data_IF_987490712442
#
_entry.id   IF_987490712442
#
_cell.length_a   1.000
_cell.length_b   1.000
_cell.length_c   1.000
_cell.angle_alpha   90.00
_cell.angle_beta   90.00
_cell.angle_gamma   90.00
#
_symmetry.space_group_name_H-M   'P 1'
#
loop_
_entity.id
_entity.type
_entity.pdbx_description
1 polymer ?
#
# COMPACT_ATOMS: atom_id res chain seq x y z
N UNK A 1 -51.51 6.74 -11.08
CA UNK A 1 -51.17 6.62 -11.77
C UNK A 1 -49.63 6.35 -11.68
N UNK A 2 -49.59 4.87 -11.12
CA UNK A 2 -48.62 4.56 -10.53
C UNK A 2 -47.13 3.51 -11.59
N UNK A 3 -46.57 4.34 -11.63
CA UNK A 3 -45.40 3.98 -12.44
C UNK A 3 -44.93 3.13 -11.55
N UNK A 4 -44.87 1.00 -12.30
CA UNK A 4 -44.14 0.69 -12.15
C UNK A 4 -42.93 0.70 -12.45
N UNK A 5 -41.83 1.22 -11.51
CA UNK A 5 -40.45 1.01 -11.91
C UNK A 5 -40.42 -0.19 -12.11
N UNK A 6 -39.97 -0.51 -13.67
CA UNK A 6 -39.92 -1.54 -14.31
C UNK A 6 -38.56 -2.21 -13.18
N UNK A 7 -38.94 -3.60 -12.39
CA UNK A 7 -37.99 -4.24 -11.68
C UNK A 7 -36.90 -4.74 -12.79
N UNK A 8 -36.71 -5.01 -14.15
CA UNK A 8 -35.48 -4.93 -14.64
C UNK A 8 -34.65 -3.59 -14.92
N UNK A 9 -35.16 -2.62 -14.88
CA UNK A 9 -34.34 -1.12 -14.96
C UNK A 9 -33.89 -1.38 -13.52
N UNK A 10 -34.60 -1.52 -12.60
CA UNK A 10 -34.01 -1.46 -11.12
C UNK A 10 -33.03 -2.14 -11.34
N UNK A 11 -33.16 -3.74 -11.93
CA UNK A 11 -31.91 -5.11 -11.32
C UNK A 11 -30.47 -4.47 -12.51
N UNK A 12 -30.87 -3.62 -13.05
CA UNK A 12 -30.20 -3.63 -14.39
C UNK A 12 -29.09 -2.46 -14.09
N UNK A 13 -29.58 -1.27 -13.19
CA UNK A 13 -28.78 -0.12 -12.46
C UNK A 13 -28.32 -0.29 -11.36
N UNK A 14 -28.88 -1.41 -10.58
CA UNK A 14 -28.10 -2.10 -9.87
C UNK A 14 -26.93 -2.91 -9.81
N UNK A 15 -27.20 -3.51 -11.21
CA UNK A 15 -25.60 -4.36 -11.73
C UNK A 15 -25.15 -3.67 -12.00
N UNK A 16 -25.08 -2.10 -12.88
CA UNK A 16 -24.09 -1.57 -13.32
C UNK A 16 -23.48 -0.83 -12.54
N UNK A 17 -24.13 -0.01 -11.28
CA UNK A 17 -23.71 0.05 -10.09
C UNK A 17 -22.59 -0.44 -9.50
N UNK A 18 -22.81 -2.05 -9.01
CA UNK A 18 -22.20 -3.38 -8.46
C UNK A 18 -20.75 -3.30 -9.58
N UNK A 19 -20.90 -3.15 -10.59
CA UNK A 19 -20.01 -3.41 -11.48
C UNK A 19 -18.92 -2.11 -11.21
N UNK A 20 -19.24 -0.66 -11.50
CA UNK A 20 -18.93 0.54 -11.38
C UNK A 20 -18.13 0.43 -10.09
N UNK A 21 -18.60 -0.02 -8.95
CA UNK A 21 -18.22 0.05 -7.28
C UNK A 21 -16.54 -1.20 -7.15
N UNK A 22 -17.17 -2.22 -8.52
CA UNK A 22 -15.94 -3.48 -7.85
C UNK A 22 -14.92 -2.95 -8.99
N UNK A 23 -15.08 -2.39 -9.77
CA UNK A 23 -14.45 -1.50 -10.75
C UNK A 23 -13.63 -0.71 -10.09
N UNK A 24 -13.96 0.20 -9.27
CA UNK A 24 -13.42 1.50 -8.65
C UNK A 24 -12.28 0.63 -7.86
N UNK A 25 -12.91 -0.05 -6.76
CA UNK A 25 -12.42 -1.20 -5.47
C UNK A 25 -11.22 -1.51 -6.37
N UNK A 26 -11.22 -2.09 -7.50
CA UNK A 26 -10.45 -2.89 -8.10
C UNK A 26 -8.92 -1.56 -8.19
N UNK A 27 -9.35 -0.55 -8.94
CA UNK A 27 -8.58 0.31 -9.27
C UNK A 27 -7.51 0.59 -8.19
N UNK A 28 -8.87 1.00 -6.80
CA UNK A 28 -8.03 1.45 -5.34
C UNK A 28 -7.13 0.16 -4.55
N UNK A 29 -7.21 -1.05 -4.99
CA UNK A 29 -6.74 -2.13 -5.04
C UNK A 29 -5.58 -2.30 -6.05
N UNK A 30 -5.11 -2.07 -6.44
CA UNK A 30 -3.97 -1.65 -7.61
C UNK A 30 -3.89 -0.08 -7.62
N UNK A 31 -4.16 0.25 -6.46
CA UNK A 31 -2.84 1.65 -6.28
C UNK A 31 -1.47 1.22 -5.66
N UNK A 32 -0.32 1.63 -6.57
CA UNK A 32 0.44 1.33 -5.95
C UNK A 32 1.00 2.06 -4.85
N UNK A 33 1.60 0.93 -3.82
CA UNK A 33 2.14 1.04 -2.49
C UNK A 33 3.38 1.73 -2.32
N UNK A 34 3.79 2.61 -1.10
CA UNK A 34 5.23 2.98 -1.18
C UNK A 34 5.64 2.39 -0.18
N UNK A 35 6.70 1.64 0.23
CA UNK A 35 7.59 1.12 1.33
C UNK A 35 9.00 1.79 1.58
N UNK A 36 9.15 1.89 2.70
CA UNK A 36 10.52 2.17 3.53
C UNK A 36 10.91 0.95 3.63
N UNK A 37 12.40 0.67 2.93
CA UNK A 37 13.08 -0.62 3.36
C UNK A 37 14.28 -0.18 3.78
N UNK A 38 14.76 -1.20 5.30
CA UNK A 38 15.75 -1.15 5.47
C UNK A 38 16.85 -2.40 4.83
N UNK A 39 17.75 -2.39 3.93
CA UNK A 39 18.67 -3.13 3.27
C UNK A 39 19.54 -3.66 4.59
N UNK A 40 19.60 -4.71 5.48
CA UNK A 40 20.22 -5.19 6.25
C UNK A 40 20.50 -3.86 7.69
N UNK A 41 21.75 -4.02 8.33
CA UNK A 41 21.89 -3.25 9.65
C UNK A 41 22.64 -2.32 9.19
N UNK A 42 22.62 -0.84 9.27
CA UNK A 42 22.87 0.58 8.66
C UNK A 42 23.05 0.27 7.14
N UNK A 43 22.11 -0.37 6.20
CA UNK A 43 21.86 -0.73 4.50
C UNK A 43 23.25 -1.49 4.25
N UNK A 44 24.23 -2.35 5.16
CA UNK A 44 25.14 -3.17 4.55
C UNK A 44 24.70 -4.00 3.56
N UNK A 45 23.57 -4.19 3.04
CA UNK A 45 23.69 -4.77 1.72
C UNK A 45 22.89 -4.28 0.93
N UNK A 46 22.80 -2.84 0.82
CA UNK A 46 22.68 -2.39 -0.67
C UNK A 46 22.69 -2.31 -1.51
N UNK A 47 24.41 -2.21 -1.17
CA UNK A 47 24.98 -2.29 -2.85
C UNK A 47 24.75 -3.75 -3.47
N UNK A 48 24.50 -4.63 -2.84
CA UNK A 48 24.19 -6.28 -2.83
C UNK A 48 23.10 -6.53 -3.46
N UNK A 49 22.02 -5.72 -3.21
CA UNK A 49 21.06 -5.61 -3.33
C UNK A 49 20.49 -4.93 -4.78
N UNK A 50 21.11 -3.44 -5.00
CA UNK A 50 20.56 -2.71 -5.56
C UNK A 50 21.70 -3.50 -7.39
N UNK A 51 23.08 -4.44 -6.79
CA UNK A 51 23.72 -4.59 -7.71
C UNK A 51 23.12 -5.67 -8.81
N UNK A 52 22.18 -6.56 -7.72
CA UNK A 52 21.47 -7.82 -7.72
C UNK A 52 20.23 -7.86 -8.09
N UNK A 53 19.25 -6.32 -8.55
CA UNK A 53 18.33 -6.21 -8.91
C UNK A 53 16.90 -7.13 -7.88
N UNK A 54 17.56 -6.87 -6.44
CA UNK A 54 16.55 -7.30 -5.75
C UNK A 54 16.59 -6.92 -4.45
N UNK A 55 15.28 -6.52 -3.23
CA UNK A 55 15.29 -6.63 -2.08
C UNK A 55 15.15 -8.21 -1.46
N UNK A 56 16.09 -8.08 -0.15
CA UNK A 56 16.21 -9.52 0.65
C UNK A 56 15.71 -9.01 1.86
N UNK A 57 14.78 -9.71 2.77
CA UNK A 57 14.50 -9.77 4.02
C UNK A 57 15.20 -10.82 4.94
N UNK A 58 15.81 -10.13 6.08
CA UNK A 58 16.31 -11.22 6.96
C UNK A 58 15.49 -12.40 7.80
N UNK A 59 16.03 -12.57 9.20
CA UNK A 59 15.78 -13.64 10.15
C UNK A 59 15.30 -14.49 8.68
N UNK A 60 16.40 -15.48 8.60
CA UNK A 60 16.83 -16.64 7.57
C UNK A 60 16.28 -17.87 8.62
N UNK A 61 16.45 -17.80 9.71
CA UNK A 61 16.06 -19.33 10.83
C UNK A 61 14.69 -19.23 10.44
N UNK A 62 13.57 -18.32 10.20
CA UNK A 62 12.00 -18.72 10.26
C UNK A 62 11.90 -19.72 8.77
N UNK A 63 12.92 -19.56 7.30
CA UNK A 63 12.76 -20.34 6.35
C UNK A 63 12.02 -19.46 5.46
N UNK A 64 10.97 -20.34 4.44
CA UNK A 64 10.25 -19.79 3.54
C UNK A 64 8.82 -19.69 4.37
N UNK A 65 8.80 -17.94 3.83
CA UNK A 65 7.22 -17.20 4.55
C UNK A 65 6.34 -17.97 3.91
N UNK A 66 6.03 -18.78 2.82
CA UNK A 66 4.64 -19.64 2.93
C UNK A 66 4.40 -20.65 3.58
N UNK A 67 5.06 -20.96 4.21
CA UNK A 67 5.05 -22.12 5.94
C UNK A 67 4.11 -21.04 6.50
N UNK A 68 3.77 -20.00 6.60
CA UNK A 68 3.13 -19.45 7.99
C UNK A 68 1.58 -18.78 7.34
N UNK A 69 0.47 -19.15 7.92
CA UNK A 69 -0.48 -18.81 7.55
C UNK A 69 -0.67 -17.35 8.05
N UNK A 70 -0.28 -17.05 9.34
CA UNK A 70 -0.73 -15.85 9.56
C UNK A 70 0.69 -14.92 10.33
N UNK A 71 0.63 -13.74 10.93
CA UNK A 71 1.34 -13.35 11.84
C UNK A 71 1.75 -14.03 12.91
N UNK A 72 0.35 -14.09 13.46
CA UNK A 72 0.88 -15.14 15.05
C UNK A 72 1.54 -15.93 14.88
N UNK A 73 1.61 -16.77 14.10
CA UNK A 73 2.64 -18.13 13.65
C UNK A 73 4.31 -18.14 13.82
N UNK A 74 4.36 -16.70 12.64
CA UNK A 74 5.66 -15.47 12.64
C UNK A 74 5.89 -15.34 13.80
N UNK A 75 4.83 -14.79 14.72
CA UNK A 75 5.47 -14.68 16.22
C UNK A 75 5.99 -15.67 16.98
N UNK A 76 5.03 -16.32 17.26
CA UNK A 76 5.33 -17.78 18.08
C UNK A 76 6.64 -18.39 17.42
N UNK A 77 7.13 -18.59 16.46
CA UNK A 77 8.16 -19.20 15.51
C UNK A 77 9.36 -18.39 15.95
N UNK A 78 9.43 -16.96 15.80
CA UNK A 78 10.43 -15.74 16.08
C UNK A 78 10.72 -16.24 17.57
N UNK A 79 10.09 -16.21 18.49
CA UNK A 79 10.09 -16.60 19.94
C UNK A 79 11.16 -17.52 20.44
N UNK A 80 10.16 -19.03 19.88
CA UNK A 80 11.09 -20.10 20.13
C UNK A 80 12.23 -20.26 19.30
N UNK A 81 12.65 -19.55 18.68
CA UNK A 81 13.96 -19.63 18.01
C UNK A 81 14.94 -18.73 18.67
N UNK A 82 14.64 -17.64 19.23
CA UNK A 82 15.28 -16.23 19.55
C UNK A 82 15.27 -17.07 21.43
N UNK A 83 14.54 -18.21 21.48
CA UNK A 83 14.50 -18.32 23.19
C UNK A 83 13.81 -17.07 24.03
N UNK A 84 12.50 -16.46 23.49
CA UNK A 84 12.27 -15.43 24.34
C UNK A 84 11.29 -14.96 24.52
N UNK A 85 10.69 -14.13 25.30
CA UNK A 85 9.46 -13.92 25.57
C UNK A 85 8.68 -12.25 24.94
N UNK A 86 10.20 -11.86 24.45
CA UNK A 86 9.90 -10.45 23.87
C UNK A 86 8.34 -10.27 22.43
N UNK A 87 7.65 -9.37 22.27
CA UNK A 87 6.73 -9.18 21.53
C UNK A 87 6.67 -9.87 20.45
N UNK A 88 8.04 -9.57 19.69
CA UNK A 88 8.09 -9.90 17.94
C UNK A 88 7.12 -9.10 17.09
N UNK A 89 6.57 -8.61 17.37
CA UNK A 89 5.18 -8.24 16.57
C UNK A 89 5.95 -7.33 15.48
N UNK A 90 6.99 -6.15 15.74
CA UNK A 90 7.15 -5.84 14.04
C UNK A 90 7.79 -6.62 13.32
N UNK A 91 9.08 -7.85 14.22
CA UNK A 91 9.60 -8.43 13.17
C UNK A 91 8.58 -9.38 12.61
N UNK A 92 7.22 -9.96 12.82
CA UNK A 92 6.60 -11.18 12.72
C UNK A 92 5.71 -9.68 11.26
N UNK A 93 5.23 -8.65 11.73
CA UNK A 93 4.76 -7.56 11.12
C UNK A 93 5.36 -7.57 9.24
N UNK A 94 6.72 -7.34 9.81
CA UNK A 94 7.53 -6.91 8.32
C UNK A 94 7.89 -8.74 7.43
N UNK A 95 7.87 -9.53 8.08
CA UNK A 95 7.48 -10.96 7.48
C UNK A 95 6.74 -11.11 7.05
N UNK A 96 5.52 -11.35 7.32
CA UNK A 96 4.01 -11.16 6.74
C UNK A 96 3.47 -10.08 5.64
N UNK A 97 4.34 -8.79 6.26
CA UNK A 97 3.76 -8.04 5.02
C UNK A 97 4.53 -7.55 3.75
N UNK A 98 6.28 -8.11 3.80
CA UNK A 98 6.60 -8.91 2.75
C UNK A 98 6.40 -10.04 1.89
N UNK A 99 6.34 -10.57 2.37
CA UNK A 99 5.03 -12.00 1.77
C UNK A 99 3.59 -11.46 1.15
N UNK A 100 2.65 -11.05 1.68
CA UNK A 100 1.47 -10.73 1.66
C UNK A 100 0.91 -9.69 1.23
N UNK A 101 2.01 -8.47 1.41
CA UNK A 101 1.22 -7.28 0.70
C UNK A 101 1.87 -5.90 0.24
N UNK A 102 3.32 -6.91 -0.79
CA UNK A 102 4.26 -5.98 -1.21
C UNK A 102 3.89 -6.58 -2.60
N UNK A 103 3.36 -6.19 -3.57
CA UNK A 103 2.92 -6.34 -5.09
C UNK A 103 3.58 -5.84 -6.41
N UNK A 104 4.07 -6.22 -7.22
CA UNK A 104 4.43 -5.50 -8.51
C UNK A 104 4.21 -4.39 -8.79
N UNK A 105 4.84 -3.49 -9.34
CA UNK A 105 4.62 -2.57 -9.51
C UNK A 105 4.60 -0.75 -8.43
N UNK A 106 4.89 -1.87 -6.61
CA UNK A 106 5.29 -0.94 -5.39
C UNK A 106 6.26 -0.47 -5.48
N UNK A 107 6.13 1.10 -5.03
CA UNK A 107 7.64 1.40 -4.96
C UNK A 107 8.42 1.46 -3.46
N UNK A 108 9.55 1.02 -3.97
CA UNK A 108 10.84 0.90 -2.61
C UNK A 108 11.73 2.03 -2.31
N UNK A 109 11.67 2.38 -1.72
CA UNK A 109 12.46 3.36 -0.82
C UNK A 109 13.95 2.93 0.19
N UNK A 110 14.75 2.76 0.21
CA UNK A 110 15.80 2.12 0.62
C UNK A 110 16.41 3.01 1.40
N UNK A 111 16.48 2.87 2.95
CA UNK A 111 16.73 3.75 3.92
C UNK A 111 18.13 3.24 4.59
N UNK A 112 18.66 4.29 5.54
CA UNK A 112 20.42 4.08 6.09
C UNK A 112 19.85 4.42 7.47
N UNK A 113 19.11 3.79 8.28
CA UNK A 113 19.12 4.31 9.82
C UNK A 113 17.67 5.39 10.17
N UNK A 114 18.08 6.48 10.75
CA UNK A 114 17.12 7.64 10.67
C UNK A 114 17.33 8.48 9.84
N UNK A 115 18.43 8.50 9.32
CA UNK A 115 19.33 9.59 8.73
C UNK A 115 18.90 10.03 7.44
N UNK A 116 18.75 8.91 6.39
CA UNK A 116 19.25 8.65 4.64
C UNK A 116 18.30 7.96 4.12
N UNK A 117 17.85 8.52 2.87
CA UNK A 117 17.23 7.22 1.58
C UNK A 117 18.48 7.25 0.96
N UNK A 118 18.56 6.23 0.42
CA UNK A 118 19.30 5.43 -0.70
C UNK A 118 19.02 5.27 -2.26
N UNK A 119 17.85 6.09 -2.72
CA UNK A 119 17.36 5.42 -3.34
C UNK A 119 15.63 5.33 -3.95
N UNK A 120 15.41 4.58 -5.01
CA UNK A 120 14.26 4.22 -5.33
C UNK A 120 14.07 2.99 -6.08
N UNK A 121 12.82 2.23 -6.13
CA UNK A 121 12.99 1.34 -7.30
C UNK A 121 11.75 0.61 -7.13
N UNK A 122 11.17 0.00 -8.08
CA UNK A 122 9.81 -0.71 -8.63
C UNK A 122 10.17 -1.92 -8.24
N UNK A 123 9.07 -3.09 -7.64
CA UNK A 123 8.70 -3.82 -7.69
C UNK A 123 8.49 -5.06 -8.90
N UNK A 124 9.11 -5.90 -9.52
CA UNK A 124 8.95 -6.63 -10.63
C UNK A 124 9.06 -7.66 -10.41
N UNK A 125 8.83 -8.32 -9.25
CA UNK A 125 8.66 -10.03 -8.82
C UNK A 125 7.21 -9.88 -7.70
N UNK A 126 6.92 -11.46 -7.72
CA UNK A 126 5.87 -11.62 -6.68
C UNK A 126 7.25 -12.41 -5.87
N UNK A 127 7.08 -12.54 -4.58
CA UNK A 127 7.68 -13.15 -3.17
C UNK A 127 8.66 -14.29 -3.66
N UNK A 128 9.72 -14.83 -3.37
CA UNK A 128 10.10 -15.93 -3.99
C UNK A 128 11.59 -16.34 -2.70
N UNK A 129 11.27 -17.59 -2.49
CA UNK A 129 13.02 -18.41 -1.09
C UNK A 129 14.14 -18.85 -2.31
N UNK A 130 14.69 -18.02 -2.36
CA UNK A 130 15.98 -18.32 -2.68
C UNK A 130 16.88 -19.02 -1.35
N UNK A 131 17.05 -20.19 -1.82
CA UNK A 131 17.52 -21.34 -0.77
C UNK A 131 19.31 -21.52 -1.41
N UNK A 132 19.98 -21.41 -2.05
CA UNK A 132 21.14 -20.75 -2.57
C UNK A 132 21.91 -19.26 -2.02
N UNK A 133 21.11 -18.69 -1.40
CA UNK A 133 21.86 -17.60 -0.79
C UNK A 133 21.85 -17.68 0.57
N UNK A 134 23.61 -17.44 1.13
CA UNK A 134 23.85 -17.52 2.42
C UNK A 134 22.96 -16.69 3.52
N UNK A 135 22.30 -16.07 3.10
CA UNK A 135 21.55 -14.70 3.95
C UNK A 135 20.40 -14.41 3.02
N UNK A 136 19.27 -13.95 3.48
CA UNK A 136 18.69 -12.83 2.88
C UNK A 136 17.84 -13.99 2.00
N UNK A 137 17.37 -14.78 2.04
CA UNK A 137 17.25 -15.65 1.58
C UNK A 137 15.51 -15.76 1.12
N UNK A 138 14.91 -14.24 1.56
CA UNK A 138 13.42 -14.49 1.26
C UNK A 138 13.49 -13.11 0.12
N UNK A 139 12.99 -13.09 -0.54
CA UNK A 139 13.57 -12.65 -2.05
C UNK A 139 12.48 -11.54 -2.42
N UNK A 140 12.47 -10.56 -3.21
CA UNK A 140 11.91 -10.13 -4.35
C UNK A 140 12.50 -8.91 -5.30
N UNK A 141 12.03 -9.74 -7.00
CA UNK A 141 12.93 -8.49 -7.63
C UNK A 141 12.38 -7.06 -7.90
N UNK A 142 13.59 -6.31 -8.25
CA UNK A 142 13.38 -4.72 -7.84
C UNK A 142 14.17 -4.34 -9.33
N UNK A 143 13.46 -3.60 -9.71
CA UNK A 143 14.40 -2.76 -10.98
C UNK A 143 13.96 -1.19 -10.29
N UNK A 144 15.85 -1.56 -9.62
CA UNK A 144 16.44 0.37 -8.97
C UNK A 144 16.37 1.10 -10.15
N UNK A 145 15.67 1.92 -9.82
CA UNK A 145 15.39 3.21 -10.93
C UNK A 145 16.85 4.45 -10.48
N UNK A 146 16.93 4.47 -9.08
CA UNK A 146 18.25 5.26 -8.31
C UNK A 146 18.35 4.84 -7.23
N UNK A 147 19.80 5.50 -7.24
CA UNK A 147 20.72 5.25 -6.33
C UNK A 147 21.25 6.70 -6.13
N UNK A 148 21.64 6.99 -4.50
CA UNK A 148 22.34 8.08 -4.16
C UNK A 148 22.22 8.29 -2.45
N UNK A 149 22.36 9.19 -2.03
CA UNK A 149 22.09 9.50 -0.60
C UNK A 149 21.19 10.64 -0.85
N UNK A 150 20.49 10.90 0.18
CA UNK A 150 19.37 12.50 0.45
C UNK A 150 19.02 12.15 2.15
N UNK A 151 19.39 13.02 2.24
CA UNK A 151 19.29 13.16 3.98
C UNK A 151 18.34 13.98 4.19
N UNK A 152 17.87 13.18 5.14
CA UNK A 152 16.56 13.57 6.35
C UNK A 152 17.20 14.58 7.40
N UNK A 153 16.50 15.95 7.54
CA UNK A 153 17.71 16.83 8.40
C UNK A 153 16.63 16.69 9.97
N UNK A 154 15.30 15.87 9.84
CA UNK A 154 14.81 15.71 11.06
C UNK A 154 14.42 14.52 11.85
N UNK A 155 15.14 13.74 11.18
CA UNK A 155 15.63 12.44 11.98
C UNK A 155 14.73 11.59 12.50
N UNK A 156 13.34 11.34 11.27
CA UNK A 156 12.04 11.04 11.37
C UNK A 156 12.06 9.58 10.78
N UNK A 157 13.03 9.12 9.74
CA UNK A 157 12.78 7.92 9.32
C UNK A 157 12.14 6.78 10.24
N UNK A 158 11.06 6.20 10.41
CA UNK A 158 11.38 5.20 11.07
C UNK A 158 12.00 4.44 11.36
N UNK A 159 12.35 3.25 12.49
CA UNK A 159 13.83 2.94 12.19
C UNK A 159 12.77 0.96 12.19
N UNK A 160 11.81 0.87 11.98
CA UNK A 160 11.02 -0.48 11.22
C UNK A 160 11.71 -1.19 10.29
N UNK A 161 12.09 -2.27 9.88
CA UNK A 161 13.17 -2.58 8.43
C UNK A 161 12.04 -2.48 7.39
N UNK A 162 10.81 -2.74 7.60
CA UNK A 162 9.91 -2.65 6.00
C UNK A 162 8.82 -1.81 6.46
N UNK A 163 7.88 -0.82 6.19
CA UNK A 163 6.92 0.22 6.62
C UNK A 163 6.08 0.93 5.22
N UNK A 164 4.83 0.46 5.31
CA UNK A 164 3.65 1.08 4.49
C UNK A 164 3.72 2.34 5.20
N UNK A 165 3.83 3.29 3.53
CA UNK A 165 3.63 4.47 3.95
C UNK A 165 2.83 5.32 3.10
N UNK A 166 1.97 4.47 2.14
CA UNK A 166 1.14 4.85 1.54
C UNK A 166 0.07 5.16 2.46
N UNK A 167 -0.39 5.22 2.84
CA UNK A 167 -1.73 6.41 4.12
C UNK A 167 -0.67 7.06 4.65
N UNK A 168 0.52 7.82 4.04
CA UNK A 168 0.96 9.11 4.99
C UNK A 168 1.01 10.08 3.44
N UNK A 169 0.00 10.16 2.48
CA UNK A 169 0.32 11.20 1.72
C UNK A 169 1.46 12.28 1.54
N UNK A 170 1.29 13.42 2.56
CA UNK A 170 2.07 14.11 2.42
C UNK A 170 3.76 13.67 2.40
N UNK A 171 3.99 12.63 3.12
CA UNK A 171 4.96 12.28 3.27
C UNK A 171 6.15 11.79 2.45
N UNK A 172 4.99 10.82 1.18
CA UNK A 172 5.01 10.08 0.15
C UNK A 172 5.46 11.41 -0.84
N UNK A 173 4.78 12.37 -0.95
CA UNK A 173 4.79 13.59 -1.66
C UNK A 173 6.34 14.11 -1.48
N UNK A 174 6.76 14.20 -0.03
CA UNK A 174 7.80 14.82 -0.02
C UNK A 174 8.63 13.91 -0.51
N UNK A 175 8.92 12.60 -0.52
CA UNK A 175 9.63 11.89 -0.98
C UNK A 175 10.10 11.44 -2.19
N UNK A 176 8.91 11.70 -2.88
CA UNK A 176 8.84 11.42 -4.64
C UNK A 176 9.80 12.93 -4.83
N UNK A 177 9.46 14.45 -4.41
CA UNK A 177 9.88 15.39 -4.58
C UNK A 177 11.34 15.71 -4.24
N UNK A 178 11.99 14.99 -2.93
CA UNK A 178 13.29 15.00 -2.57
C UNK A 178 14.12 14.08 -3.29
N UNK A 179 13.74 12.98 -3.62
CA UNK A 179 14.35 11.64 -4.28
C UNK A 179 14.57 11.91 -5.76
N UNK A 180 13.37 12.96 -6.12
CA UNK A 180 13.10 12.88 -7.72
C UNK A 180 12.90 11.57 -8.34
N UNK A 181 11.44 10.79 -8.16
CA UNK A 181 11.06 9.80 -8.59
C UNK A 181 9.78 10.32 -9.97
N UNK A 182 10.71 10.10 -10.66
CA UNK A 182 9.87 10.38 -12.07
C UNK A 182 8.64 9.42 -11.91
N UNK A 183 8.04 10.01 -13.03
CA UNK A 183 6.27 9.71 -13.42
C UNK A 183 5.46 9.59 -12.60
N UNK A 184 5.90 9.73 -11.22
CA UNK A 184 4.70 10.12 -9.87
C UNK A 184 4.05 11.75 -9.69
N UNK A 185 4.82 12.22 -10.08
CA UNK A 185 4.38 13.60 -10.40
C UNK A 185 2.73 14.13 -10.92
N UNK A 186 2.16 13.32 -11.20
CA UNK A 186 0.85 13.66 -12.03
C UNK A 186 -0.11 12.18 -11.27
N UNK A 187 0.06 11.46 -10.45
CA UNK A 187 -0.28 10.67 -9.59
C UNK A 187 -1.11 11.07 -8.22
N UNK A 188 0.08 11.67 -7.73
CA UNK A 188 -0.83 12.13 -6.35
C UNK A 188 -1.54 13.55 -6.61
N UNK A 189 -2.74 13.10 -7.29
CA UNK A 189 -4.30 14.23 -6.98
C UNK A 189 -4.16 13.78 -5.35
N UNK A 190 -3.90 14.28 -4.39
CA UNK A 190 -4.70 14.41 -2.89
C UNK A 190 -6.08 14.70 -3.17
N UNK A 191 -6.40 14.00 -2.35
CA UNK A 191 -7.78 14.34 -2.23
C UNK A 191 -8.51 15.67 -2.15
N UNK A 192 -7.22 16.47 -1.42
CA UNK A 192 -7.61 17.96 -1.78
C UNK A 192 -7.69 18.47 -2.82
N UNK A 193 -7.16 18.05 -4.06
CA UNK A 193 -7.09 18.56 -5.33
C UNK A 193 -8.00 17.80 -6.30
N UNK A 194 -8.65 16.87 -5.65
CA UNK A 194 -10.38 16.80 -6.57
C UNK A 194 -10.92 17.73 -5.72
N UNK A 195 -11.27 18.72 -6.64
CA UNK A 195 -12.84 19.49 -6.64
C UNK A 195 -13.89 18.98 -6.29
N UNK A 196 -13.82 18.63 -5.22
CA UNK A 196 -15.04 17.34 -4.59
C UNK A 196 -16.20 18.47 -4.96
N UNK A 197 -16.78 17.94 -5.87
CA UNK A 197 -18.41 19.20 -6.17
C UNK A 197 -19.20 18.53 -4.75
N UNK A 198 -19.11 17.42 -3.78
CA UNK A 198 -19.58 16.96 -2.99
C UNK A 198 -18.83 16.47 -1.83
N UNK A 199 -19.38 16.99 -0.85
CA UNK A 199 -18.74 16.85 0.83
C UNK A 199 -18.84 15.29 0.87
N UNK A 200 -17.37 14.74 1.60
CA UNK A 200 -16.78 14.00 1.82
C UNK A 200 -17.79 12.98 2.98
N UNK A 201 -18.62 13.72 3.89
CA UNK A 201 -19.77 13.23 4.60
C UNK A 201 -21.04 14.11 3.90
N UNK A 202 -22.25 13.30 4.11
CA UNK A 202 -23.29 13.93 3.83
C UNK A 202 -24.54 13.09 4.29
N UNK A 203 -25.26 13.91 5.19
CA UNK A 203 -26.59 13.17 6.66
C UNK A 203 -27.64 14.31 5.77
N UNK A 204 -28.45 12.96 5.34
CA UNK A 204 -30.15 13.44 5.25
C UNK A 204 -31.02 13.14 6.14
N UNK A 205 -31.15 14.47 6.62
CA UNK A 205 -32.45 15.14 7.99
C UNK A 205 -33.33 14.86 7.25
N UNK A 206 -34.27 14.71 7.85
CA UNK A 206 -36.07 14.99 7.77
C UNK A 206 -36.66 13.81 8.39
N UNK A 207 -38.47 14.18 8.71
CA UNK A 207 -39.01 13.14 8.98
C UNK A 207 -39.16 12.08 7.96
N UNK A 208 -40.06 10.88 8.54
CA UNK A 208 -40.34 9.10 7.35
C UNK A 208 -41.47 10.42 6.52
N UNK A 209 -41.36 10.26 5.60
CA UNK A 209 -41.63 10.09 3.81
C UNK A 209 -41.37 11.37 3.16
N UNK A 210 -40.30 12.31 3.89
CA UNK A 210 -39.94 13.24 2.99
C UNK A 210 -38.67 12.77 2.14
N UNK A 211 -38.66 11.68 1.09
CA UNK A 211 -38.09 10.97 0.11
C UNK A 211 -36.52 11.18 0.65
N UNK A 212 -36.31 10.93 1.89
CA UNK A 212 -34.69 10.45 2.27
C UNK A 212 -34.09 9.56 1.35
N UNK A 213 -34.71 8.36 1.13
CA UNK A 213 -33.94 7.10 0.09
C UNK A 213 -33.60 7.32 -1.14
N UNK A 214 -34.91 8.05 -1.78
CA UNK A 214 -34.19 8.95 -3.20
C UNK A 214 -33.43 9.44 -3.15
N UNK A 215 -33.34 10.68 -2.19
CA UNK A 215 -32.38 11.26 -2.48
C UNK A 215 -30.80 11.32 -1.93
N UNK A 216 -30.53 9.96 -1.41
CA UNK A 216 -29.56 9.30 -0.70
C UNK A 216 -29.10 8.45 -2.44
N UNK A 217 -30.43 7.61 -2.91
CA UNK A 217 -29.96 7.53 -4.49
C UNK A 217 -29.28 8.49 -5.61
N UNK A 218 -30.16 9.33 -5.48
CA UNK A 218 -29.96 10.61 -6.78
C UNK A 218 -28.21 11.13 -6.26
N UNK A 219 -27.99 11.14 -4.92
CA UNK A 219 -26.48 11.82 -4.61
C UNK A 219 -25.85 11.22 -4.54
N UNK A 220 -26.14 9.73 -4.47
CA UNK A 220 -24.86 8.94 -5.00
C UNK A 220 -24.27 8.52 -6.30
N UNK A 221 -25.70 8.78 -7.33
CA UNK A 221 -25.74 8.92 -8.69
C UNK A 221 -24.99 10.48 -8.96
N UNK A 222 -25.15 11.33 -8.61
CA UNK A 222 -23.96 12.39 -8.83
C UNK A 222 -23.08 12.31 -8.60
N UNK A 223 -22.86 11.72 -7.02
CA UNK A 223 -21.09 11.29 -7.44
C UNK A 223 -20.15 10.59 -8.24
N UNK A 224 -20.88 9.11 -8.32
CA UNK A 224 -20.12 8.22 -9.51
C UNK A 224 -20.35 9.41 -10.61
N UNK A 225 -21.18 9.89 -10.87
CA UNK A 225 -21.40 10.54 -12.69
C UNK A 225 -20.14 11.70 -12.45
N UNK A 226 -19.91 11.95 -11.33
CA UNK A 226 -19.59 13.56 -11.13
C UNK A 226 -20.29 14.52 -12.14
N UNK A 227 -22.01 14.96 -11.82
CA UNK A 227 -22.58 15.79 -12.45
C UNK A 227 -23.86 15.79 -11.74
N UNK A 228 -24.89 17.09 -12.06
CA UNK A 228 -25.89 17.05 -11.38
C UNK A 228 -27.02 16.53 -11.85
N UNK A 229 -27.81 15.66 -11.51
CA UNK A 229 -29.04 15.21 -11.75
C UNK A 229 -30.25 15.97 -11.51
N UNK A 230 -30.66 16.72 -12.42
CA UNK A 230 -32.09 17.76 -12.77
C UNK A 230 -33.27 17.29 -12.41
#
# INVERSE_FOLDING_TARGET
LDSELDKNQIENDLNEIITKYENLFFKMSTERKYWLFAPGTNANKWEEFFGQGIMGLGWDSLGDLKNYKTKEEIVVKLQKIEQTNSSKKNDATANFEFLNMISIGDIIIPKKGRHEYLGYGIVTSDYYYNSKRSSFQKCRKVDWKKKGVWAEPQKDIVLKTLTDITKYPDYVKKLITLIGIEGEEMQIRTIDQMDLKFPLNTILYGPPGTGKTYNTVLRASEIIDDRKID
#
